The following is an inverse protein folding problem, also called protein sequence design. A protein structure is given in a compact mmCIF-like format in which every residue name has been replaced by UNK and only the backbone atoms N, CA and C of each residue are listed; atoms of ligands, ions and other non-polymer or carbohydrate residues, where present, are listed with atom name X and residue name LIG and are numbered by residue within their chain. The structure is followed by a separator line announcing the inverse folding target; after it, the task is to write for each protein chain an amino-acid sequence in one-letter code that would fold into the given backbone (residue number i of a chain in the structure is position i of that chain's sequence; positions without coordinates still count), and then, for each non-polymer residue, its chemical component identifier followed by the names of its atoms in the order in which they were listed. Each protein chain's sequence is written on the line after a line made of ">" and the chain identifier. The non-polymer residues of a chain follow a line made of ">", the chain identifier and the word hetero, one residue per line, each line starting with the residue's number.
data_IF_671881933867
#
_entry.id   IF_671881933867
#
_cell.length_a   1.000
_cell.length_b   1.000
_cell.length_c   1.000
_cell.angle_alpha   90.00
_cell.angle_beta   90.00
_cell.angle_gamma   90.00
#
_symmetry.space_group_name_H-M   'P 1'
#
loop_
_entity.id
_entity.type
_entity.pdbx_description
1 polymer ?
#
# COMPACT_ATOMS: atom_id res chain seq x y z
N UNK A 1 31.38 11.35 -8.89
CA UNK A 1 30.66 11.07 -10.00
C UNK A 1 29.61 10.30 -9.14
N UNK A 2 28.79 10.56 -9.49
CA UNK A 2 27.36 10.15 -8.78
C UNK A 2 27.11 8.42 -8.90
N UNK A 3 27.10 7.77 -7.87
CA UNK A 3 27.26 6.48 -8.32
C UNK A 3 25.88 5.95 -8.40
N UNK A 4 25.57 5.18 -9.16
CA UNK A 4 24.55 4.57 -10.40
C UNK A 4 23.77 4.15 -8.91
N UNK A 5 22.56 4.24 -8.25
CA UNK A 5 22.13 3.91 -7.12
C UNK A 5 21.97 1.89 -7.83
N UNK A 6 22.22 1.36 -6.97
CA UNK A 6 21.52 -0.32 -6.55
C UNK A 6 20.41 0.12 -6.66
N UNK A 7 19.38 -0.52 -7.48
CA UNK A 7 18.03 -0.66 -8.00
C UNK A 7 17.72 -1.20 -6.34
N UNK A 8 16.57 -0.67 -5.15
CA UNK A 8 16.61 -0.62 -4.23
C UNK A 8 15.39 -2.02 -4.15
N UNK A 9 15.85 -3.19 -3.22
CA UNK A 9 15.53 -4.56 -3.30
C UNK A 9 13.72 -3.99 -2.96
N UNK A 10 12.71 -5.08 -3.45
CA UNK A 10 10.87 -4.59 -3.86
C UNK A 10 10.22 -5.94 -3.08
N UNK A 11 9.33 -5.71 -2.51
CA UNK A 11 8.63 -6.74 -1.74
C UNK A 11 7.12 -6.70 -1.61
N UNK A 12 6.56 -7.47 -1.87
CA UNK A 12 4.77 -7.89 -1.48
C UNK A 12 5.00 -7.91 0.02
N UNK A 13 3.45 -7.65 0.67
CA UNK A 13 3.12 -7.84 1.92
C UNK A 13 1.46 -8.04 1.88
N UNK A 14 1.43 -9.13 2.17
CA UNK A 14 -0.25 -9.77 2.02
C UNK A 14 -0.47 -9.55 3.82
N UNK A 15 -1.65 -8.56 3.76
CA UNK A 15 -2.34 -8.31 5.14
C UNK A 15 -3.48 -9.44 5.14
N UNK A 16 -3.79 -9.46 6.24
CA UNK A 16 -5.08 -9.57 6.42
C UNK A 16 -6.43 -9.07 6.47
N UNK A 17 -6.43 -8.17 5.18
CA UNK A 17 -7.92 -7.34 5.31
C UNK A 17 -8.40 -8.48 4.02
N UNK A 18 -9.49 -7.02 3.18
CA UNK A 18 -10.07 -7.88 1.80
C UNK A 18 -9.18 -8.83 0.90
N UNK A 19 -9.26 -10.05 0.59
CA UNK A 19 -8.12 -10.99 -0.84
C UNK A 19 -8.19 -10.35 -1.67
N UNK A 20 -6.89 -9.90 -2.30
CA UNK A 20 -6.87 -9.81 -3.35
C UNK A 20 -7.04 -10.63 -4.21
N UNK A 21 -7.75 -10.68 -5.97
CA UNK A 21 -7.38 -11.74 -6.78
C UNK A 21 -6.29 -12.32 -6.97
N UNK A 22 -6.12 -13.79 -6.99
CA UNK A 22 -5.27 -14.48 -7.30
C UNK A 22 -4.10 -14.30 -8.80
N UNK A 23 -4.56 -13.34 -9.45
CA UNK A 23 -4.16 -12.99 -10.72
C UNK A 23 -3.62 -11.52 -10.36
N UNK A 24 -4.12 -10.76 -9.73
CA UNK A 24 -3.32 -9.28 -9.13
C UNK A 24 -2.00 -9.86 -8.02
N UNK A 25 -2.13 -10.79 -6.88
CA UNK A 25 -0.83 -11.49 -6.22
C UNK A 25 -0.26 -12.22 -6.70
N UNK A 26 -0.68 -13.04 -7.51
CA UNK A 26 0.80 -13.62 -8.50
C UNK A 26 1.92 -13.19 -9.37
N UNK A 27 0.97 -11.87 -9.88
CA UNK A 27 1.63 -11.14 -10.62
C UNK A 27 2.31 -10.09 -10.07
N UNK A 28 2.24 -9.66 -8.87
CA UNK A 28 2.54 -8.81 -8.19
C UNK A 28 4.12 -9.63 -7.50
N UNK A 29 3.66 -10.56 -6.86
CA UNK A 29 4.73 -11.22 -6.77
C UNK A 29 5.85 -11.75 -7.61
N UNK A 30 5.77 -12.18 -8.72
CA UNK A 30 6.60 -12.70 -10.09
C UNK A 30 7.18 -11.31 -10.03
N UNK A 31 7.43 -10.50 -9.46
CA UNK A 31 8.05 -8.97 -9.93
C UNK A 31 8.60 -8.75 -8.65
N UNK A 32 8.78 -9.14 -7.30
CA UNK A 32 9.07 -9.33 -5.92
C UNK A 32 10.45 -9.61 -5.79
N UNK A 33 11.46 -9.29 -4.89
CA UNK A 33 12.61 -9.74 -4.11
C UNK A 33 11.89 -10.82 -3.34
N UNK A 34 11.16 -10.28 -2.40
CA UNK A 34 10.85 -11.10 -1.34
C UNK A 34 8.85 -10.56 -1.00
N UNK A 35 8.37 -11.80 -1.05
CA UNK A 35 6.99 -11.99 -0.55
C UNK A 35 6.68 -12.63 0.95
N UNK A 36 5.88 -11.54 1.44
CA UNK A 36 5.93 -11.90 3.09
C UNK A 36 4.40 -12.09 3.73
N UNK A 37 3.89 -12.51 4.18
CA UNK A 37 2.64 -12.54 4.69
C UNK A 37 2.34 -12.31 6.47
N UNK A 38 1.61 -10.54 6.58
CA UNK A 38 1.10 -10.44 7.62
C UNK A 38 0.69 -11.26 8.38
N UNK A 39 0.94 -12.14 9.34
CA UNK A 39 -0.35 -13.22 10.10
C UNK A 39 -1.57 -13.70 9.35
N UNK A 40 -2.15 -13.08 9.61
CA UNK A 40 -3.45 -13.86 8.62
C UNK A 40 -3.20 -14.34 7.07
N UNK A 41 -3.16 -12.85 6.64
CA UNK A 41 -2.41 -12.92 5.26
C UNK A 41 -1.77 -14.05 4.57
N UNK A 42 -0.94 -14.92 4.82
CA UNK A 42 -1.25 -16.44 5.36
C UNK A 42 -2.19 -17.17 4.90
N UNK A 43 -2.94 -16.90 5.02
CA UNK A 43 -4.57 -17.76 4.85
C UNK A 43 -4.99 -17.89 2.97
N UNK A 44 -4.53 -16.52 3.37
CA UNK A 44 -4.92 -15.95 1.76
C UNK A 44 -4.39 -16.68 0.31
N UNK A 45 -2.55 -15.94 0.89
CA UNK A 45 -1.52 -17.07 0.19
C UNK A 45 -1.60 -18.12 -0.10
N UNK A 46 -1.98 -19.28 0.67
CA UNK A 46 -2.48 -20.87 0.72
C UNK A 46 -3.92 -20.60 -0.11
N UNK A 47 -5.19 -20.07 -0.21
CA UNK A 47 -6.02 -20.28 -0.72
C UNK A 47 -5.61 -19.93 -2.13
N UNK A 48 -4.86 -19.06 -2.76
CA UNK A 48 -4.37 -18.81 -3.80
C UNK A 48 -3.30 -19.52 -4.74
N UNK A 49 -2.61 -20.56 -3.30
CA UNK A 49 -1.26 -21.68 -3.96
C UNK A 49 0.05 -20.58 -4.46
N UNK A 50 -0.09 -19.59 -3.42
CA UNK A 50 1.29 -18.61 -3.61
C UNK A 50 1.88 -18.46 -2.23
N UNK A 51 3.32 -19.30 -2.15
CA UNK A 51 3.94 -19.68 -1.29
C UNK A 51 4.79 -18.57 -0.82
N UNK A 52 4.78 -17.79 0.62
CA UNK A 52 5.38 -16.85 0.87
C UNK A 52 6.65 -17.30 1.22
N UNK A 53 7.88 -16.21 1.12
CA UNK A 53 9.80 -16.31 1.78
C UNK A 53 9.20 -16.33 2.85
N UNK A 54 8.29 -15.68 3.96
CA UNK A 54 7.86 -15.27 5.11
C UNK A 54 6.59 -15.40 5.56
N UNK A 55 6.26 -15.68 6.89
CA UNK A 55 5.26 -15.11 7.75
C UNK A 55 5.63 -14.57 9.00
N UNK A 56 5.40 -13.38 9.06
CA UNK A 56 5.34 -12.60 10.32
C UNK A 56 4.00 -12.48 10.98
N UNK A 57 4.03 -11.85 12.17
CA UNK A 57 3.23 -11.69 13.31
C UNK A 57 3.13 -12.93 14.55
N UNK A 58 2.17 -12.45 15.45
CA UNK A 58 1.95 -13.06 16.59
C UNK A 58 1.58 -14.96 16.24
N UNK A 59 0.81 -14.67 15.14
CA UNK A 59 0.37 -16.13 14.81
C UNK A 59 -0.69 -16.94 15.29
N UNK A 60 -1.55 -15.61 15.62
CA UNK A 60 -3.13 -15.79 16.30
C UNK A 60 -4.06 -16.16 15.47
N UNK A 61 -4.15 -15.39 14.06
CA UNK A 61 -4.88 -15.43 12.66
C UNK A 61 -4.58 -16.64 11.79
N UNK A 62 -3.52 -17.09 11.89
CA UNK A 62 -3.43 -18.04 10.99
C UNK A 62 -3.09 -19.40 11.39
N UNK A 63 -4.36 -20.38 10.24
CA UNK A 63 -4.90 -21.28 10.50
C UNK A 63 -4.00 -22.73 10.65
N UNK A 64 -4.18 -23.51 11.43
CA UNK A 64 -3.12 -24.74 12.02
C UNK A 64 -3.08 -25.46 10.03
N UNK A 65 -3.76 -25.24 9.48
CA UNK A 65 -4.01 -26.07 8.29
C UNK A 65 -2.57 -25.26 7.41
N UNK A 66 -2.96 -23.72 7.40
CA UNK A 66 -1.72 -22.63 6.60
C UNK A 66 -0.48 -22.74 7.04
N UNK A 67 -0.20 -22.74 8.54
CA UNK A 67 0.84 -23.05 9.39
C UNK A 67 1.28 -24.43 8.50
N UNK A 68 1.06 -25.57 8.56
CA UNK A 68 1.38 -27.12 7.64
C UNK A 68 1.77 -27.25 6.65
N UNK A 69 0.95 -25.99 5.63
CA UNK A 69 1.32 -25.49 4.22
C UNK A 69 2.46 -24.96 4.54
N UNK A 70 3.02 -23.81 5.18
CA UNK A 70 4.29 -22.94 5.28
C UNK A 70 5.36 -24.04 5.55
N UNK A 71 5.32 -25.25 6.03
CA UNK A 71 6.79 -25.93 6.57
C UNK A 71 8.14 -25.66 6.33
N UNK A 72 8.08 -25.31 5.11
CA UNK A 72 9.20 -24.82 4.06
C UNK A 72 10.00 -23.20 4.06
N UNK A 73 8.36 -22.33 4.45
CA UNK A 73 8.71 -21.16 4.58
C UNK A 73 9.32 -20.71 6.39
N UNK A 74 10.16 -19.83 5.91
CA UNK A 74 10.48 -19.28 7.33
C UNK A 74 9.22 -18.33 7.92
N UNK A 75 9.02 -18.64 9.49
CA UNK A 75 8.32 -17.99 10.14
C UNK A 75 8.82 -17.49 11.56
N UNK A 76 8.54 -16.47 11.50
CA UNK A 76 9.00 -15.57 12.31
C UNK A 76 7.96 -14.72 13.31
N UNK A 77 7.50 -15.60 14.64
CA UNK A 77 6.44 -14.87 15.79
C UNK A 77 6.90 -13.65 16.37
N UNK A 78 6.38 -12.98 16.48
CA UNK A 78 6.54 -11.42 17.38
C UNK A 78 5.63 -11.22 17.88
N UNK A 79 5.84 -11.40 19.02
CA UNK A 79 4.53 -11.41 20.26
C UNK A 79 4.49 -9.64 20.82
N UNK A 80 4.84 -8.67 20.50
CA UNK A 80 4.76 -7.66 20.88
C UNK A 80 3.43 -7.42 20.28
N UNK A 81 2.56 -6.43 21.09
CA UNK A 81 1.46 -6.13 21.26
C UNK A 81 1.33 -4.10 21.16
N UNK A 82 2.48 -3.83 21.08
CA UNK A 82 2.28 -2.32 20.86
C UNK A 82 2.25 -1.81 19.11
N UNK A 83 1.89 -2.74 18.58
CA UNK A 83 2.64 -2.50 17.01
C UNK A 83 1.55 -3.65 15.79
N UNK A 84 1.08 -2.63 14.79
CA UNK A 84 0.22 -4.32 13.78
C UNK A 84 1.29 -5.10 13.63
N UNK A 85 0.54 -5.98 12.28
CA UNK A 85 1.43 -7.15 11.69
C UNK A 85 1.79 -6.56 10.87
N UNK A 86 1.52 -5.36 10.27
CA UNK A 86 1.86 -4.79 9.68
C UNK A 86 3.25 -3.99 9.65
N UNK A 87 3.08 -3.43 10.77
CA UNK A 87 4.22 -2.82 11.51
C UNK A 87 5.59 -3.97 11.59
N UNK A 88 4.96 -4.90 11.99
CA UNK A 88 5.90 -6.03 11.97
C UNK A 88 6.70 -6.53 11.19
N UNK A 89 5.65 -6.78 10.07
CA UNK A 89 6.43 -6.89 8.15
C UNK A 89 7.65 -5.87 7.93
N UNK A 90 7.24 -4.73 8.01
CA UNK A 90 8.08 -3.61 7.45
C UNK A 90 9.14 -3.05 7.92
N UNK A 91 9.04 -3.04 9.38
CA UNK A 91 10.08 -3.60 10.46
C UNK A 91 11.39 -4.26 9.54
N UNK A 92 10.67 -5.68 9.86
CA UNK A 92 11.38 -6.72 9.36
C UNK A 92 12.27 -6.38 7.93
N UNK A 93 11.37 -5.86 6.80
CA UNK A 93 11.69 -5.22 5.34
C UNK A 93 12.87 -4.34 5.64
N UNK A 94 13.01 -3.59 6.67
CA UNK A 94 13.92 -2.17 6.66
C UNK A 94 15.32 -2.96 6.74
N UNK A 95 15.28 -4.06 7.74
CA UNK A 95 16.78 -4.43 8.24
C UNK A 95 17.24 -5.73 6.95
N UNK A 96 16.34 -5.79 5.90
CA UNK A 96 16.41 -6.14 4.71
C UNK A 96 17.18 -5.25 3.99
N UNK A 97 16.70 -4.25 3.87
CA UNK A 97 17.60 -3.34 2.58
C UNK A 97 16.38 -2.98 1.88
N UNK A 98 14.78 -3.53 2.39
CA UNK A 98 14.01 -3.49 1.23
C UNK A 98 13.69 -2.03 0.89
N UNK A 99 13.36 -1.16 -0.09
CA UNK A 99 12.96 -0.02 -0.56
C UNK A 99 11.64 0.61 -1.56
N UNK A 100 11.18 -0.40 -1.70
CA UNK A 100 10.11 -0.43 -2.61
C UNK A 100 8.88 -1.83 -1.91
N UNK A 101 7.99 -1.76 -1.38
CA UNK A 101 6.98 -2.33 -0.92
C UNK A 101 5.13 -1.98 -1.28
N UNK A 102 5.03 -3.29 -2.01
CA UNK A 102 3.25 -3.33 -2.51
C UNK A 102 3.40 -3.99 -1.21
N UNK A 103 1.94 -2.78 -0.28
CA UNK A 103 1.15 -4.05 0.44
C UNK A 103 -0.45 -4.01 -0.02
N UNK A 104 -0.96 -5.84 -0.10
CA UNK A 104 -1.76 -6.07 -0.77
C UNK A 104 -2.52 -6.48 0.62
N UNK A 105 -3.95 -6.50 0.89
CA UNK A 105 -5.06 -6.78 1.87
C UNK A 105 -5.05 -5.59 2.96
N UNK A 106 -4.37 -4.67 2.70
CA UNK A 106 -4.67 -3.70 3.97
C UNK A 106 -5.65 -3.31 4.58
N UNK A 107 -6.36 -2.95 3.50
CA UNK A 107 -8.39 -2.75 3.29
C UNK A 107 -9.05 -3.76 3.30
N UNK A 108 -10.74 -3.09 4.34
CA UNK A 108 -11.22 -4.31 4.12
C UNK A 108 -11.30 -5.47 5.48
N UNK A 109 -12.29 -6.08 5.47
CA UNK A 109 -13.04 -6.34 6.84
C UNK A 109 -12.67 -5.42 7.76
N UNK A 110 -12.19 -5.84 8.62
CA UNK A 110 -12.47 -5.02 10.24
C UNK A 110 -12.03 -3.42 9.62
N UNK A 111 -13.00 -2.46 9.85
CA UNK A 111 -12.50 -1.08 9.85
C UNK A 111 -11.29 -0.02 10.59
N UNK A 112 -11.40 -0.72 11.83
CA UNK A 112 -10.29 -0.38 13.01
C UNK A 112 -9.08 -0.86 12.38
N UNK A 113 -8.85 -1.99 11.73
CA UNK A 113 -7.61 -2.42 10.88
C UNK A 113 -6.90 -1.84 9.95
N UNK A 114 -8.18 -1.32 9.33
CA UNK A 114 -8.06 -0.80 7.82
C UNK A 114 -7.05 0.94 7.83
N UNK A 115 -8.12 1.48 9.36
CA UNK A 115 -7.75 2.67 9.42
C UNK A 115 -6.03 2.97 10.09
N UNK A 116 -6.21 1.77 10.96
CA UNK A 116 -4.65 1.49 11.84
C UNK A 116 -3.61 1.74 10.59
N UNK A 117 -4.06 0.50 9.52
CA UNK A 117 -3.01 0.01 8.37
C UNK A 117 -2.16 1.10 7.73
N UNK A 118 -3.39 2.20 7.50
CA UNK A 118 -3.40 3.42 6.18
C UNK A 118 -2.73 4.47 7.37
N UNK A 119 -2.90 4.99 8.38
CA UNK A 119 -1.93 5.53 9.29
C UNK A 119 -0.45 5.38 9.71
N UNK A 120 -0.50 3.75 9.92
CA UNK A 120 0.79 4.23 10.02
C UNK A 120 2.06 4.03 9.20
N UNK A 121 1.49 4.52 7.84
CA UNK A 121 2.46 4.04 6.31
C UNK A 121 3.47 5.41 6.91
N UNK A 122 3.23 6.57 6.99
CA UNK A 122 3.68 7.64 6.94
C UNK A 122 5.18 7.25 7.82
N UNK A 123 5.38 6.45 8.79
CA UNK A 123 6.17 6.10 9.52
C UNK A 123 7.46 5.15 8.95
N UNK A 124 6.86 5.30 7.69
CA UNK A 124 8.04 4.49 6.81
C UNK A 124 8.78 5.03 5.74
N UNK A 125 7.89 6.24 5.21
CA UNK A 125 8.10 6.89 3.84
C UNK A 125 8.97 7.96 3.89
N UNK A 126 9.94 7.76 5.05
CA UNK A 126 11.61 8.46 4.72
C UNK A 126 12.44 7.41 4.59
N UNK A 127 12.06 6.34 4.44
CA UNK A 127 13.13 5.05 4.28
C UNK A 127 12.52 4.13 2.91
N UNK A 128 11.22 3.95 2.70
CA UNK A 128 10.62 3.05 1.61
C UNK A 128 9.41 4.02 0.76
N UNK A 129 9.46 3.60 -0.52
CA UNK A 129 8.21 3.74 -1.31
C UNK A 129 7.27 2.41 -1.09
N UNK A 130 5.92 2.77 -0.45
CA UNK A 130 4.87 2.26 -0.16
C UNK A 130 3.87 2.73 -1.57
N UNK A 131 3.29 1.47 -1.33
CA UNK A 131 1.81 1.55 -2.19
C UNK A 131 1.17 0.24 -1.85
N UNK A 132 -0.11 0.85 -1.42
CA UNK A 132 -1.55 -0.29 -0.89
C UNK A 132 -2.27 -0.24 -2.13
N UNK A 133 -3.01 -1.62 -2.57
CA UNK A 133 -3.06 -1.57 -3.72
C UNK A 133 -4.41 -2.94 -3.50
N UNK A 134 -5.43 -2.91 -3.84
CA UNK A 134 -6.35 -4.13 -4.32
C UNK A 134 -6.82 -4.17 -5.54
N UNK A 135 -8.09 -4.66 -6.07
CA UNK A 135 -8.21 -5.09 -7.21
C UNK A 135 -8.88 -4.09 -7.91
N UNK A 136 -8.37 -2.95 -9.09
CA UNK A 136 -8.24 -1.78 -9.39
C UNK A 136 -8.35 -0.61 -8.88
N UNK A 137 -7.75 -0.61 -7.93
CA UNK A 137 -7.46 0.65 -6.81
C UNK A 137 -6.05 0.37 -6.22
N UNK A 138 -5.42 1.53 -5.99
CA UNK A 138 -3.77 2.02 -5.75
C UNK A 138 -4.16 3.17 -4.66
N UNK A 139 -3.27 2.90 -3.77
CA UNK A 139 -2.92 3.78 -2.68
C UNK A 139 -1.93 4.40 -2.09
N UNK A 140 -1.29 5.44 -2.30
CA UNK A 140 0.01 6.64 -1.61
C UNK A 140 -0.13 6.99 -0.52
N UNK A 141 1.11 6.74 0.14
CA UNK A 141 0.97 7.98 1.21
C UNK A 141 1.93 8.94 0.64
N UNK A 142 1.50 10.31 0.96
CA UNK A 142 2.41 11.20 0.21
C UNK A 142 3.10 12.02 0.81
N UNK A 143 4.66 12.25 1.10
CA UNK A 143 5.54 13.62 1.99
C UNK A 143 5.90 13.79 0.59
N UNK A 144 6.05 15.37 0.37
CA UNK A 144 6.76 16.16 -1.12
C UNK A 144 5.95 16.06 -2.49
N UNK A 145 6.07 15.27 -3.20
CA UNK A 145 5.84 14.77 -4.81
C UNK A 145 6.06 13.51 -5.38
N UNK A 146 4.53 13.01 -5.54
CA UNK A 146 4.48 12.06 -5.88
C UNK A 146 4.03 12.20 -7.46
N UNK A 147 4.65 11.65 -8.61
CA UNK A 147 4.55 11.40 -9.98
C UNK A 147 3.86 9.65 -10.00
N UNK A 148 2.96 9.76 -10.74
CA UNK A 148 2.24 8.24 -11.45
C UNK A 148 1.63 8.16 -12.42
N UNK A 149 1.82 7.11 -13.09
CA UNK A 149 0.78 7.18 -14.32
C UNK A 149 -0.54 6.19 -13.89
N UNK A 150 -1.33 7.10 -14.59
CA UNK A 150 -3.48 6.93 -14.16
C UNK A 150 -3.64 6.51 -15.68
N UNK A 151 -4.95 6.42 -15.28
CA UNK A 151 -5.50 5.78 -17.04
C UNK A 151 -6.56 7.49 -17.07
N UNK A 152 -6.17 7.92 -18.72
CA UNK A 152 -7.62 8.97 -18.05
C UNK A 152 -8.76 8.71 -17.55
N UNK A 153 -8.85 9.61 -17.51
CA UNK A 153 -10.86 9.00 -16.64
C UNK A 153 -10.41 8.64 -15.38
N UNK A 154 -9.51 7.89 -15.11
CA UNK A 154 -9.76 7.24 -13.53
C UNK A 154 -9.45 8.03 -12.81
N UNK A 155 -10.75 7.76 -11.69
CA UNK A 155 -10.58 8.76 -10.52
C UNK A 155 -9.44 8.97 -9.73
N UNK A 156 -9.19 9.64 -9.05
CA UNK A 156 -8.22 10.21 -8.22
C UNK A 156 -8.62 11.28 -7.02
N UNK A 157 -8.04 10.58 -5.57
CA UNK A 157 -8.89 10.90 -4.90
C UNK A 157 -7.88 11.62 -3.71
N UNK A 158 -7.63 12.73 -2.96
CA UNK A 158 -6.99 13.16 -2.11
C UNK A 158 -7.49 13.44 -0.71
N UNK A 159 -7.00 12.42 0.31
CA UNK A 159 -7.61 12.28 1.40
C UNK A 159 -6.50 12.65 2.72
N UNK A 160 -6.50 13.86 3.36
CA UNK A 160 -5.66 14.26 4.41
C UNK A 160 -5.52 13.91 5.59
N UNK A 161 -4.34 13.58 6.28
CA UNK A 161 -4.09 12.65 7.40
C UNK A 161 -3.85 13.54 8.40
N UNK A 162 -4.41 15.10 8.72
CA UNK A 162 -4.44 16.22 9.16
C UNK A 162 -3.86 17.25 8.47
N UNK A 163 -3.83 18.71 8.68
CA UNK A 163 -3.51 19.72 8.25
C UNK A 163 -2.37 19.12 7.00
N UNK A 164 -2.76 19.96 5.93
CA UNK A 164 -1.97 19.72 4.32
C UNK A 164 -1.88 21.23 3.88
N UNK A 165 -0.31 21.24 3.62
CA UNK A 165 -0.43 22.67 2.62
C UNK A 165 0.83 22.59 1.61
N UNK A 166 0.60 23.69 0.80
CA UNK A 166 1.55 23.76 -0.58
C UNK A 166 0.66 22.66 -1.80
N UNK A 167 0.18 22.34 -1.76
CA UNK A 167 -0.69 21.03 -2.34
C UNK A 167 -0.72 21.71 -3.85
N UNK A 168 0.05 20.90 -4.66
CA UNK A 168 -0.37 21.22 -6.20
C UNK A 168 -0.43 19.88 -7.10
N UNK A 169 -1.37 19.94 -7.82
CA UNK A 169 -2.02 18.93 -8.90
C UNK A 169 -1.36 19.82 -10.26
N UNK A 170 -1.11 18.08 -10.63
CA UNK A 170 -0.93 18.17 -12.33
C UNK A 170 -1.59 17.24 -12.77
N UNK A 171 -1.92 17.14 -13.89
CA UNK A 171 -2.70 16.38 -14.81
C UNK A 171 -4.42 15.52 -14.61
N UNK A 172 -5.00 16.50 -13.42
CA UNK A 172 -6.23 16.31 -13.18
C UNK A 172 -7.36 17.26 -13.87
N UNK A 173 -8.41 16.91 -13.86
CA UNK A 173 -9.58 18.21 -14.13
C UNK A 173 -10.09 19.36 -12.98
N UNK A 174 -9.66 19.01 -11.85
CA UNK A 174 -9.82 20.18 -11.25
C UNK A 174 -7.96 20.21 -10.24
N UNK A 175 -7.33 21.22 -11.20
CA UNK A 175 -6.10 21.49 -10.82
C UNK A 175 -6.11 22.38 -8.98
N UNK A 176 -5.13 22.14 -8.91
CA UNK A 176 -4.69 22.71 -6.99
C UNK A 176 -3.36 24.00 -7.85
N UNK A 177 -3.27 24.82 -6.85
CA UNK A 177 -1.83 25.49 -6.78
C UNK A 177 -1.73 26.13 -5.20
N UNK A 178 -0.74 25.19 -4.55
CA UNK A 178 0.02 26.04 -3.64
C UNK A 178 -1.40 26.11 -2.48
N UNK A 179 -2.18 25.64 -2.72
CA UNK A 179 -3.36 25.19 -1.68
C UNK A 179 -3.14 24.63 -0.39
N UNK A 180 -4.05 24.16 0.15
CA UNK A 180 -4.08 23.80 1.92
C UNK A 180 -5.50 23.03 1.49
N UNK A 181 -5.60 21.98 2.69
CA UNK A 181 -6.47 20.96 2.90
C UNK A 181 -6.26 20.51 4.23
N UNK A 182 -7.37 20.22 4.72
CA UNK A 182 -7.49 19.73 6.14
C UNK A 182 -8.72 19.06 5.90
N UNK A 183 -8.61 17.65 7.55
CA UNK A 183 -9.53 16.35 7.48
C UNK A 183 -10.87 17.29 7.40
N UNK A 184 -12.09 16.35 6.86
CA UNK A 184 -13.22 17.10 6.65
C UNK A 184 -13.51 17.90 5.41
N UNK A 185 -12.63 18.73 4.34
CA UNK A 185 -12.66 19.47 3.72
C UNK A 185 -12.43 17.55 2.16
N UNK A 186 -12.94 18.66 0.99
CA UNK A 186 -13.72 17.44 -0.08
C UNK A 186 -12.36 17.50 -0.72
N UNK A 187 -11.87 16.10 -0.70
CA UNK A 187 -10.43 16.02 -2.23
C UNK A 187 -10.72 14.96 -2.70
N UNK A 188 -12.09 14.32 -3.16
CA UNK A 188 -12.59 12.85 -3.65
C UNK A 188 -12.88 13.48 -4.96
N UNK A 189 -12.82 11.96 -5.85
CA UNK A 189 -13.75 12.53 -7.11
C UNK A 189 -12.96 13.60 -8.00
N UNK A 190 -11.69 13.56 -7.98
CA UNK A 190 -10.61 13.85 -8.70
C UNK A 190 -10.91 13.00 -10.29
N UNK A 191 -10.26 13.77 -11.54
CA UNK A 191 -10.69 12.82 -12.55
C UNK A 191 -9.14 12.99 -13.18
N UNK A 192 -8.60 12.30 -13.59
CA UNK A 192 -7.26 12.05 -14.51
C UNK A 192 -7.70 12.49 -16.06
N UNK A 193 -6.84 13.62 -16.71
CA UNK A 193 -7.12 14.12 -17.75
C UNK A 193 -5.68 13.40 -18.63
N UNK A 194 -5.24 13.10 -17.95
CA UNK A 194 -3.60 12.88 -18.69
C UNK A 194 -2.99 11.50 -18.14
N UNK A 195 -2.13 10.79 -18.96
CA UNK A 195 -1.69 9.46 -18.89
C UNK A 195 -0.85 9.47 -17.33
N UNK A 196 -0.28 10.85 -16.69
CA UNK A 196 0.42 11.33 -15.73
C UNK A 196 0.21 12.26 -15.25
N UNK A 197 -0.39 12.13 -13.55
CA UNK A 197 -0.44 12.55 -12.92
C UNK A 197 0.34 13.25 -11.70
N UNK A 198 0.70 14.20 -11.61
CA UNK A 198 1.39 14.34 -10.22
C UNK A 198 0.59 15.17 -8.93
N UNK A 199 1.25 14.94 -8.11
CA UNK A 199 0.65 15.58 -6.67
C UNK A 199 2.07 15.90 -5.84
N UNK A 200 1.79 17.19 -5.42
CA UNK A 200 2.79 17.56 -4.17
C UNK A 200 2.21 17.75 -3.46
N UNK A 201 2.77 17.84 -2.09
CA UNK A 201 2.48 17.94 -0.63
C UNK A 201 3.57 18.76 0.30
N UNK A 202 3.40 19.73 0.01
CA UNK A 202 4.91 20.43 0.81
C UNK A 202 5.24 20.15 2.15
N UNK A 203 3.55 19.87 3.36
CA UNK A 203 3.64 19.82 4.51
C UNK A 203 2.71 19.00 4.90
N UNK A 204 2.57 17.77 5.87
CA UNK A 204 1.50 17.35 5.37
C UNK A 204 1.81 15.95 5.22
N UNK A 205 0.45 15.13 5.86
CA UNK A 205 0.63 13.80 5.72
C UNK A 205 -0.68 13.42 4.43
N UNK A 206 -0.89 13.12 3.12
CA UNK A 206 -2.04 12.91 2.42
C UNK A 206 -1.89 11.58 1.56
N UNK A 207 -2.76 10.87 1.70
CA UNK A 207 -3.37 9.56 1.08
C UNK A 207 -3.69 9.86 -0.54
N UNK A 208 -2.97 9.23 -1.22
CA UNK A 208 -3.85 9.78 -2.72
C UNK A 208 -4.19 8.23 -3.41
N UNK A 209 -5.31 8.16 -3.41
CA UNK A 209 -6.19 7.04 -3.95
C UNK A 209 -6.25 7.13 -5.37
N UNK A 210 -6.03 6.23 -6.40
CA UNK A 210 -6.09 6.20 -7.65
C UNK A 210 -7.28 4.57 -7.89
N UNK A 211 -8.25 5.32 -8.67
CA UNK A 211 -9.24 3.76 -8.73
C UNK A 211 -9.60 3.85 -10.31
N UNK A 212 -8.97 2.94 -10.92
CA UNK A 212 -9.09 2.52 -12.14
C UNK A 212 -10.07 1.68 -12.31
N UNK A 213 -11.40 1.06 -11.52
CA UNK A 213 -12.64 0.45 -11.96
C UNK A 213 -12.87 1.65 -13.18
N UNK A 214 -13.23 1.15 -14.06
CA UNK A 214 -14.36 1.70 -15.27
C UNK A 214 -15.73 1.89 -14.54
N UNK A 215 -16.11 3.38 -14.30
CA UNK A 215 -17.59 3.75 -13.68
C UNK A 215 -18.43 2.73 -14.51
N UNK A 216 -18.50 1.46 -14.70
CA UNK A 216 -20.21 1.29 -15.64
C UNK A 216 -20.81 2.57 -15.31
N UNK A 217 -20.75 3.48 -16.65
CA UNK A 217 -21.85 4.70 -16.64
C UNK A 217 -23.11 3.55 -16.74
N UNK A 218 -24.00 3.66 -15.67
CA UNK A 218 -25.48 3.44 -15.33
C UNK A 218 -26.27 4.87 -16.52
N UNK A 219 -25.76 4.56 -17.83
CA UNK A 219 -27.23 5.13 -18.12
C UNK A 219 -28.21 4.98 -17.59
#
# INVERSE_FOLDING_TARGET
>A
VPQAGRAKRSAVVLCNGEPPSRTLLARAVKHADLFVCADGGANTARQHDVMPDLVIGDLDSVSAGTLRWCRGTRIVRVRRQDNTDLEKALDHLLTKGVGNVLILGAAGGRLDMTLGNLSVLWNYTSRMTITCAGDGWRAHPVVGTLVLAARPKSTVSLVPFGSCSGITLGGLQYPLRNARMSIGEIGVSNVAVRARVSVTVKRGRMLVLVDENRRRSTS
#
